data_IF_620213636929
#
_entry.id   IF_620213636929
#
_cell.length_a   1.000
_cell.length_b   1.000
_cell.length_c   1.000
_cell.angle_alpha   90.00
_cell.angle_beta   90.00
_cell.angle_gamma   90.00
#
_symmetry.space_group_name_H-M   'P 1'
#
loop_
_entity.id
_entity.type
_entity.pdbx_description
1 polymer ?
#
# COMPACT_ATOMS: atom_id res chain seq x y z
N UNK A 1 50.92 -8.83 -89.60
CA UNK A 1 50.28 -6.73 -89.18
C UNK A 1 49.20 -6.41 -89.48
N UNK A 2 47.79 -8.01 -89.55
CA UNK A 2 46.60 -7.21 -89.40
C UNK A 2 45.57 -7.73 -89.06
N UNK A 3 45.95 -7.96 -87.90
CA UNK A 3 45.13 -9.04 -86.58
C UNK A 3 45.18 -8.37 -85.11
N UNK A 4 46.19 -7.71 -85.09
CA UNK A 4 46.19 -6.80 -83.61
C UNK A 4 44.89 -5.46 -83.69
N UNK A 5 44.81 -4.74 -84.63
CA UNK A 5 43.71 -4.04 -84.75
C UNK A 5 42.50 -3.65 -84.75
N UNK A 6 41.90 -5.27 -84.72
CA UNK A 6 40.57 -5.50 -84.98
C UNK A 6 39.79 -5.89 -83.54
N UNK A 7 41.02 -6.19 -82.37
CA UNK A 7 40.46 -6.54 -80.77
C UNK A 7 40.08 -5.17 -80.19
N UNK A 8 41.21 -4.64 -80.63
CA UNK A 8 41.19 -2.80 -79.85
C UNK A 8 39.68 -2.57 -80.13
N UNK A 9 39.11 -2.24 -80.89
CA UNK A 9 37.73 -1.78 -81.58
C UNK A 9 36.72 -2.04 -80.84
N UNK A 10 36.59 -3.20 -80.41
CA UNK A 10 35.14 -4.27 -79.72
C UNK A 10 35.52 -3.96 -78.03
N UNK A 11 36.11 -3.27 -77.26
CA UNK A 11 36.59 -3.30 -76.24
C UNK A 11 36.97 -1.73 -75.52
N UNK A 12 36.16 -0.74 -76.58
CA UNK A 12 35.94 0.39 -75.74
C UNK A 12 33.93 1.34 -76.40
N UNK A 13 33.54 0.06 -76.26
CA UNK A 13 31.93 0.66 -76.07
C UNK A 13 30.92 -0.19 -74.97
N UNK A 14 31.94 -0.01 -73.69
CA UNK A 14 30.67 -0.44 -72.44
C UNK A 14 31.32 0.68 -71.61
N UNK A 15 31.36 1.97 -71.90
CA UNK A 15 31.61 2.95 -71.07
C UNK A 15 30.48 4.24 -71.36
N UNK A 16 29.78 3.86 -71.21
CA UNK A 16 28.40 4.82 -71.14
C UNK A 16 27.02 4.05 -70.45
N UNK A 17 27.08 3.86 -69.54
CA UNK A 17 25.83 3.19 -68.41
C UNK A 17 25.99 4.64 -67.47
N UNK A 18 25.19 6.08 -67.85
CA UNK A 18 25.51 7.13 -66.70
C UNK A 18 24.75 6.28 -65.41
N UNK A 19 25.56 6.09 -64.35
CA UNK A 19 24.41 5.82 -63.80
C UNK A 19 23.16 6.92 -63.12
N UNK A 20 22.15 6.64 -63.41
CA UNK A 20 21.32 7.80 -62.60
C UNK A 20 21.41 7.48 -61.54
N UNK A 21 21.51 8.57 -60.96
CA UNK A 21 21.84 9.11 -59.26
C UNK A 21 20.23 8.53 -59.11
N UNK A 22 20.30 7.58 -58.37
CA UNK A 22 19.22 6.67 -57.44
C UNK A 22 18.76 8.10 -56.59
N UNK A 23 17.75 8.92 -56.79
CA UNK A 23 17.40 9.77 -56.07
C UNK A 23 16.43 9.72 -54.85
N UNK A 24 17.07 8.53 -54.11
CA UNK A 24 16.46 7.56 -53.52
C UNK A 24 16.94 8.56 -51.76
N UNK A 25 17.27 9.72 -51.73
CA UNK A 25 18.21 10.24 -50.45
C UNK A 25 17.08 11.68 -49.24
N UNK A 26 16.09 11.06 -49.92
CA UNK A 26 15.08 12.50 -49.12
C UNK A 26 13.83 11.40 -49.11
N UNK A 27 13.34 10.85 -49.23
CA UNK A 27 11.90 9.89 -48.82
C UNK A 27 12.12 9.04 -47.96
N UNK A 28 13.46 8.07 -48.21
CA UNK A 28 13.82 7.09 -47.85
C UNK A 28 14.33 6.95 -46.35
N UNK A 29 15.19 8.44 -46.39
CA UNK A 29 15.60 8.89 -44.78
C UNK A 29 14.22 9.02 -43.81
N UNK A 30 13.23 10.20 -44.77
CA UNK A 30 12.44 10.12 -43.51
C UNK A 30 11.50 9.37 -42.97
N UNK A 31 11.20 8.17 -44.22
CA UNK A 31 10.32 6.70 -43.68
C UNK A 31 11.64 6.27 -42.73
N UNK A 32 12.58 5.88 -42.62
CA UNK A 32 13.33 5.33 -41.31
C UNK A 32 13.48 6.39 -40.18
N UNK A 33 13.18 7.73 -39.91
CA UNK A 33 13.07 8.32 -38.93
C UNK A 33 12.01 8.07 -38.61
N UNK A 34 10.83 8.18 -39.05
CA UNK A 34 9.22 7.69 -39.08
C UNK A 34 9.45 5.92 -38.32
N UNK A 35 10.12 5.06 -38.87
CA UNK A 35 10.14 3.99 -38.26
C UNK A 35 10.59 4.06 -36.62
N UNK A 36 11.96 4.46 -36.82
CA UNK A 36 12.76 5.07 -35.50
C UNK A 36 11.78 5.98 -34.60
N UNK A 37 10.95 6.14 -34.63
CA UNK A 37 10.07 7.47 -33.93
C UNK A 37 8.90 6.52 -33.36
N UNK A 38 8.33 5.72 -34.29
CA UNK A 38 7.38 4.84 -33.57
C UNK A 38 8.16 3.24 -32.63
N UNK A 39 9.04 3.01 -33.27
CA UNK A 39 9.84 1.91 -32.26
C UNK A 39 10.06 2.42 -30.95
N UNK A 40 10.56 3.88 -31.04
CA UNK A 40 10.54 4.38 -29.71
C UNK A 40 9.52 5.00 -28.94
N UNK A 41 8.61 4.90 -29.62
CA UNK A 41 6.80 5.38 -28.88
C UNK A 41 6.42 3.94 -28.23
N UNK A 42 6.49 2.90 -29.14
CA UNK A 42 6.33 1.16 -28.84
C UNK A 42 7.06 0.91 -27.51
N UNK A 43 8.19 1.47 -27.23
CA UNK A 43 9.33 1.13 -26.23
C UNK A 43 8.71 1.99 -24.94
N UNK A 44 8.50 2.87 -24.36
CA UNK A 44 7.68 4.07 -24.36
C UNK A 44 6.57 3.11 -23.83
N UNK A 45 5.71 2.67 -24.34
CA UNK A 45 4.42 2.31 -23.82
C UNK A 45 4.40 0.95 -23.43
N UNK A 46 5.55 -0.15 -24.29
CA UNK A 46 5.66 -1.26 -23.89
C UNK A 46 6.17 -1.16 -22.01
N UNK A 47 7.01 -0.24 -21.96
CA UNK A 47 7.88 -0.11 -20.60
C UNK A 47 6.58 0.33 -19.30
N UNK A 48 5.73 1.20 -19.58
CA UNK A 48 4.32 1.77 -19.00
C UNK A 48 3.65 0.72 -18.56
N UNK A 49 3.28 0.15 -19.17
CA UNK A 49 2.53 -1.34 -19.59
C UNK A 49 3.26 -2.09 -18.84
N UNK A 50 4.40 -2.35 -18.50
CA UNK A 50 5.12 -3.52 -17.59
C UNK A 50 5.78 -3.10 -16.89
N UNK A 51 5.53 -1.40 -15.90
CA UNK A 51 5.15 -0.76 -14.93
C UNK A 51 4.23 -0.90 -14.11
N UNK A 52 3.01 -0.78 -14.61
CA UNK A 52 1.59 -0.75 -14.49
C UNK A 52 0.99 -2.51 -14.60
N UNK A 53 1.84 -3.42 -14.84
CA UNK A 53 1.25 -4.42 -14.47
C UNK A 53 2.19 -5.17 -13.20
N UNK A 54 3.35 -4.67 -13.23
CA UNK A 54 3.97 -4.86 -11.98
C UNK A 54 3.27 -5.46 -10.76
N UNK A 55 3.80 -6.15 -9.67
CA UNK A 55 3.01 -6.00 -8.20
C UNK A 55 3.34 -4.31 -7.62
N UNK A 56 2.06 -4.22 -6.91
CA UNK A 56 2.12 -2.78 -5.97
C UNK A 56 3.23 -2.59 -5.27
N UNK A 57 3.38 -3.74 -4.33
CA UNK A 57 4.12 -4.06 -2.79
C UNK A 57 5.46 -4.53 -3.32
N UNK A 58 5.72 -4.90 -4.52
CA UNK A 58 6.95 -5.14 -5.04
C UNK A 58 7.85 -4.14 -6.08
N UNK A 59 8.57 -3.42 -4.79
CA UNK A 59 9.44 -2.10 -5.91
C UNK A 59 10.50 -2.60 -6.47
N UNK A 60 11.17 -3.28 -6.39
CA UNK A 60 12.32 -4.20 -7.32
C UNK A 60 11.62 -4.45 -8.52
N UNK A 61 10.62 -5.19 -8.41
CA UNK A 61 9.96 -5.35 -9.66
C UNK A 61 9.26 -4.34 -10.61
N UNK A 62 8.84 -3.21 -10.16
CA UNK A 62 8.48 -1.79 -10.84
C UNK A 62 9.62 -1.23 -11.47
N UNK A 63 11.07 -1.65 -10.65
CA UNK A 63 12.28 -0.53 -11.17
C UNK A 63 12.98 -1.93 -11.73
N UNK A 64 12.82 -2.78 -12.45
CA UNK A 64 13.34 -4.18 -12.87
C UNK A 64 14.83 -4.55 -12.31
N UNK A 65 14.78 -4.23 -10.94
CA UNK A 65 16.10 -4.64 -10.16
C UNK A 65 16.15 -5.82 -9.50
N UNK A 66 17.38 -6.80 -9.29
CA UNK A 66 17.00 -8.05 -8.22
C UNK A 66 17.15 -7.20 -7.19
N UNK A 67 17.07 -7.77 -5.82
CA UNK A 67 16.94 -7.48 -4.45
C UNK A 67 18.83 -7.75 -4.41
N UNK A 68 19.23 -7.01 -3.45
CA UNK A 68 20.95 -6.83 -2.86
C UNK A 68 20.93 -5.86 -3.78
N UNK A 69 21.08 -5.05 -4.84
CA UNK A 69 21.46 -3.83 -5.74
C UNK A 69 21.96 -2.72 -4.71
N UNK A 70 22.79 -2.13 -4.63
CA UNK A 70 23.36 -0.65 -4.30
C UNK A 70 22.46 0.26 -4.11
N UNK A 71 22.29 1.40 -3.20
CA UNK A 71 21.18 2.37 -3.55
C UNK A 71 21.44 3.52 -4.39
N UNK A 72 22.66 3.27 -5.10
CA UNK A 72 23.59 4.27 -6.92
C UNK A 72 22.35 3.56 -7.45
N UNK A 73 22.77 2.36 -7.40
CA UNK A 73 22.24 1.24 -8.94
C UNK A 73 20.36 1.85 -8.87
N UNK A 74 19.97 1.91 -7.75
CA UNK A 74 18.53 2.38 -7.28
C UNK A 74 18.24 3.58 -8.39
N UNK A 75 18.81 4.43 -7.74
CA UNK A 75 19.13 6.11 -8.09
C UNK A 75 19.12 5.97 -9.85
N UNK A 76 20.23 5.44 -10.30
CA UNK A 76 20.88 5.07 -11.80
C UNK A 76 19.70 4.87 -12.54
N UNK A 77 18.86 3.76 -12.21
CA UNK A 77 17.72 3.39 -12.73
C UNK A 77 16.49 3.78 -13.00
N UNK A 78 16.27 4.15 -11.72
CA UNK A 78 14.84 5.52 -11.83
C UNK A 78 15.25 6.82 -12.46
N UNK A 79 16.23 7.37 -12.21
CA UNK A 79 16.65 8.47 -13.60
C UNK A 79 16.26 7.92 -14.95
N UNK A 80 17.29 7.12 -15.46
CA UNK A 80 16.79 6.21 -16.56
C UNK A 80 15.40 6.13 -17.15
N UNK A 81 14.93 5.41 -16.26
CA UNK A 81 13.38 4.68 -16.58
C UNK A 81 12.22 5.81 -16.50
N UNK A 82 12.76 7.16 -15.34
CA UNK A 82 11.72 8.33 -15.42
C UNK A 82 11.72 9.33 -16.67
N UNK A 83 13.39 9.21 -16.78
CA UNK A 83 13.48 10.25 -18.36
C UNK A 83 12.42 9.34 -19.85
N UNK A 84 12.31 7.65 -19.79
CA UNK A 84 12.11 6.98 -20.76
C UNK A 84 10.50 7.71 -20.50
N UNK A 85 9.97 7.02 -19.57
CA UNK A 85 7.90 7.07 -19.66
C UNK A 85 8.08 8.67 -19.30
N UNK A 86 8.41 9.96 -18.98
CA UNK A 86 8.27 11.01 -18.43
C UNK A 86 7.03 11.64 -19.56
N UNK A 87 5.73 11.88 -18.48
CA UNK A 87 4.77 12.56 -19.07
C UNK A 87 4.83 13.60 -20.56
N UNK A 88 5.74 14.42 -20.07
CA UNK A 88 5.93 15.25 -21.28
C UNK A 88 6.53 14.86 -22.56
N UNK A 89 6.82 13.30 -22.01
CA UNK A 89 7.94 12.90 -23.77
C UNK A 89 7.44 11.61 -24.11
N UNK A 90 6.09 11.39 -23.70
CA UNK A 90 4.59 10.33 -24.17
C UNK A 90 3.45 11.11 -24.25
N UNK A 91 3.38 10.32 -25.29
CA UNK A 91 1.59 10.10 -25.37
C UNK A 91 0.89 9.82 -25.03
N UNK A 92 1.57 8.84 -24.32
CA UNK A 92 0.25 7.88 -23.68
C UNK A 92 -0.13 8.50 -22.22
N UNK A 93 -1.45 8.48 -22.22
CA UNK A 93 -2.52 8.63 -21.23
C UNK A 93 -1.88 8.00 -19.79
N UNK A 94 -1.66 6.73 -19.68
CA UNK A 94 -1.12 6.23 -18.66
C UNK A 94 0.20 6.58 -18.07
N UNK A 95 1.03 7.31 -18.59
CA UNK A 95 2.65 7.64 -18.09
C UNK A 95 2.73 8.11 -17.22
N UNK A 96 2.06 9.34 -16.66
CA UNK A 96 1.73 10.04 -15.43
C UNK A 96 1.50 8.82 -13.85
N UNK A 97 0.50 8.00 -13.94
CA UNK A 97 0.07 6.60 -13.20
C UNK A 97 1.56 5.60 -12.99
N UNK A 98 1.87 5.28 -14.48
CA UNK A 98 3.50 4.72 -14.30
C UNK A 98 4.61 5.50 -13.98
N UNK A 99 4.78 7.06 -14.18
CA UNK A 99 5.57 7.99 -13.33
C UNK A 99 5.30 7.57 -11.65
N UNK A 100 4.37 8.11 -11.08
CA UNK A 100 4.04 8.21 -9.77
C UNK A 100 4.60 6.81 -9.16
N UNK A 101 4.12 5.40 -9.95
CA UNK A 101 4.54 3.93 -9.33
C UNK A 101 5.85 3.97 -9.25
N UNK A 102 6.53 4.48 -10.55
CA UNK A 102 7.95 4.26 -10.77
C UNK A 102 8.79 5.19 -9.17
N UNK A 103 8.34 6.53 -9.00
CA UNK A 103 8.55 7.43 -7.89
C UNK A 103 8.28 6.80 -6.41
N UNK A 104 7.43 6.16 -6.51
CA UNK A 104 6.85 5.32 -4.70
C UNK A 104 7.85 4.30 -4.70
N UNK A 105 8.14 3.80 -5.91
CA UNK A 105 8.97 2.47 -5.59
C UNK A 105 10.58 2.89 -5.37
N UNK A 106 11.10 4.13 -6.16
CA UNK A 106 12.54 4.19 -5.59
C UNK A 106 12.53 4.61 -4.38
N UNK A 107 11.10 5.44 -3.87
CA UNK A 107 11.34 6.15 -1.99
C UNK A 107 11.15 4.75 -1.06
N UNK A 108 10.50 4.01 -1.84
CA UNK A 108 10.76 2.77 -0.28
C UNK A 108 11.67 1.79 -0.80
N UNK A 109 12.18 2.17 -1.93
CA UNK A 109 13.81 1.34 -2.24
C UNK A 109 14.48 2.37 -1.20
N UNK A 110 14.33 3.54 -1.11
CA UNK A 110 15.32 4.37 -0.16
C UNK A 110 15.51 4.66 1.74
N UNK A 111 14.17 4.02 1.57
CA UNK A 111 13.54 3.92 3.00
C UNK A 111 14.17 2.53 3.62
N UNK A 112 15.56 2.23 4.57
CA UNK A 112 16.26 1.15 4.97
C UNK A 112 14.83 0.07 5.75
N UNK A 113 14.27 0.58 6.41
CA UNK A 113 13.39 -0.27 7.20
C UNK A 113 12.29 -0.46 6.21
N UNK A 114 11.92 -0.05 5.38
CA UNK A 114 10.86 -1.10 4.22
C UNK A 114 11.67 -1.66 3.08
N UNK A 115 13.01 -1.29 3.13
CA UNK A 115 13.73 -2.37 2.15
C UNK A 115 13.87 -3.22 2.65
N UNK A 116 14.62 -3.12 4.03
CA UNK A 116 14.78 -4.54 4.92
C UNK A 116 13.65 -5.40 4.96
N UNK A 117 12.16 -4.90 5.13
CA UNK A 117 11.15 -5.75 5.17
C UNK A 117 11.07 -6.35 3.92
N UNK A 118 11.13 -5.57 2.73
CA UNK A 118 10.78 -6.70 1.69
C UNK A 118 11.65 -7.58 1.36
N UNK A 119 13.29 -6.98 1.61
CA UNK A 119 14.07 -8.19 1.06
C UNK A 119 13.65 -9.14 2.20
N UNK A 120 13.73 -9.23 3.00
CA UNK A 120 12.92 -9.89 4.15
C UNK A 120 12.13 -11.46 3.41
N UNK A 121 10.84 -10.50 3.04
CA UNK A 121 9.66 -11.37 2.04
C UNK A 121 10.59 -12.10 1.19
N UNK A 122 11.22 -11.05 0.10
CA UNK A 122 11.68 -11.64 -0.77
C UNK A 122 12.53 -12.99 -0.76
N UNK A 123 13.23 -13.00 0.32
CA UNK A 123 14.02 -14.65 0.71
C UNK A 123 13.55 -15.28 1.61
N UNK A 124 12.27 -15.03 2.26
CA UNK A 124 11.18 -16.20 2.38
C UNK A 124 10.32 -16.48 1.54
N UNK A 125 10.14 -16.08 0.39
CA UNK A 125 9.58 -16.03 -0.80
C UNK A 125 10.73 -17.20 -1.48
N UNK A 126 12.14 -16.58 -1.50
CA UNK A 126 13.21 -18.21 -1.76
C UNK A 126 13.16 -19.11 -1.27
N UNK A 127 13.08 -19.23 -0.48
CA UNK A 127 13.28 -20.15 0.95
C UNK A 127 12.40 -21.50 1.02
N UNK A 128 10.73 -20.67 0.32
CA UNK A 128 9.89 -21.48 0.94
C UNK A 128 9.64 -21.88 -0.63
N UNK A 129 9.93 -21.45 -1.57
CA UNK A 129 9.97 -21.91 -3.36
C UNK A 129 11.07 -23.33 -3.56
N UNK A 130 12.29 -22.85 -2.43
CA UNK A 130 13.59 -24.12 -2.29
C UNK A 130 12.88 -25.24 -1.33
N UNK A 131 12.55 -24.92 -0.55
CA UNK A 131 11.73 -25.84 0.13
C UNK A 131 10.48 -26.79 -0.52
N UNK A 132 9.89 -26.41 -0.98
CA UNK A 132 8.18 -27.14 -1.99
C UNK A 132 8.83 -27.68 -3.08
N UNK A 133 9.98 -27.27 -3.95
CA UNK A 133 10.68 -27.80 -5.12
C UNK A 133 11.59 -28.66 -4.19
N UNK A 134 12.20 -28.86 -2.55
CA UNK A 134 12.98 -29.97 -2.28
C UNK A 134 14.48 -29.46 -2.75
N UNK A 135 15.13 -28.13 -2.98
CA UNK A 135 16.05 -27.68 -3.81
C UNK A 135 17.12 -27.40 -2.64
N UNK A 136 18.60 -27.22 -2.92
CA UNK A 136 19.50 -27.08 -2.28
C UNK A 136 20.11 -25.57 -3.20
N UNK A 137 20.69 -25.15 -2.01
CA UNK A 137 21.59 -23.47 -2.47
C UNK A 137 22.07 -23.97 -4.40
N UNK A 138 22.92 -25.26 -3.90
CA UNK A 138 23.89 -25.02 -5.02
C UNK A 138 23.03 -25.89 -6.47
N UNK A 139 21.52 -26.37 -5.88
CA UNK A 139 21.22 -26.73 -7.31
C UNK A 139 21.47 -26.12 -8.33
N UNK A 140 21.39 -26.43 -9.55
CA UNK A 140 21.55 -25.39 -10.99
C UNK A 140 20.28 -24.97 -11.42
N UNK A 141 19.23 -25.44 -10.88
CA UNK A 141 17.52 -25.51 -11.19
C UNK A 141 17.60 -23.95 -10.59
N UNK A 142 18.13 -23.83 -9.20
CA UNK A 142 18.13 -22.51 -8.28
C UNK A 142 18.65 -21.15 -9.27
N UNK A 143 19.37 -21.69 -10.38
CA UNK A 143 19.79 -20.14 -10.89
C UNK A 143 19.06 -20.23 -12.55
N UNK A 144 18.44 -21.29 -12.46
CA UNK A 144 17.48 -20.91 -13.85
C UNK A 144 16.73 -19.95 -13.96
N UNK A 145 16.53 -19.60 -15.24
CA UNK A 145 15.26 -18.98 -15.81
C UNK A 145 13.82 -18.94 -15.13
N UNK A 146 13.46 -20.20 -15.23
CA UNK A 146 12.25 -20.84 -14.75
C UNK A 146 12.17 -20.74 -13.47
N UNK A 147 13.32 -20.83 -12.18
CA UNK A 147 13.01 -20.72 -11.02
C UNK A 147 12.95 -18.60 -10.46
N UNK A 148 13.45 -18.57 -11.34
CA UNK A 148 13.91 -16.94 -11.04
C UNK A 148 12.16 -16.47 -11.71
N UNK A 149 11.60 -17.23 -12.73
CA UNK A 149 10.33 -16.77 -13.38
C UNK A 149 9.13 -17.31 -11.44
N UNK A 150 9.33 -18.27 -11.43
CA UNK A 150 8.85 -18.51 -10.14
C UNK A 150 8.59 -18.04 -8.94
N UNK A 151 10.41 -17.37 -8.19
CA UNK A 151 10.79 -17.18 -7.00
C UNK A 151 9.40 -15.51 -7.45
N UNK A 152 9.17 -14.57 -8.60
CA UNK A 152 8.67 -13.79 -8.19
C UNK A 152 7.58 -14.17 -8.01
N UNK A 153 6.87 -14.86 -9.08
CA UNK A 153 5.63 -15.58 -8.30
C UNK A 153 4.75 -15.78 -6.74
N UNK A 154 6.17 -16.40 -5.84
CA UNK A 154 6.19 -16.70 -4.82
C UNK A 154 6.18 -15.52 -4.22
N UNK A 155 7.09 -14.53 -4.43
CA UNK A 155 7.10 -13.24 -3.57
C UNK A 155 5.84 -12.42 -3.36
N UNK A 156 5.31 -11.99 -4.96
CA UNK A 156 3.79 -11.85 -4.89
C UNK A 156 2.88 -12.54 -4.22
N UNK A 157 2.91 -13.25 -3.77
CA UNK A 157 2.49 -14.38 -2.38
C UNK A 157 2.47 -14.23 -1.24
N UNK A 158 3.95 -14.06 -0.93
CA UNK A 158 4.41 -13.68 0.31
C UNK A 158 4.16 -12.52 0.95
N UNK A 159 4.47 -11.31 -0.34
CA UNK A 159 3.61 -10.39 0.13
C UNK A 159 2.04 -9.88 0.52
N UNK A 160 1.49 -10.46 -0.04
CA UNK A 160 0.26 -10.17 -0.62
C UNK A 160 -0.12 -11.07 1.45
N UNK A 161 0.59 -12.10 1.90
CA UNK A 161 0.43 -12.79 2.81
C UNK A 161 0.59 -11.84 4.07
N UNK A 162 1.98 -11.36 3.56
CA UNK A 162 2.35 -10.33 4.73
C UNK A 162 1.71 -9.07 4.60
N UNK A 163 1.39 -8.33 4.01
CA UNK A 163 0.40 -7.07 4.27
C UNK A 163 -1.12 -7.86 4.77
N UNK A 164 -1.76 -9.37 3.97
CA UNK A 164 -2.77 -9.24 5.19
C UNK A 164 -2.65 -10.07 6.31
N UNK A 165 -1.19 -10.25 7.51
CA UNK A 165 -1.28 -10.32 8.28
C UNK A 165 -1.31 -9.25 8.99
N UNK A 166 -0.12 -8.03 8.40
CA UNK A 166 -0.19 -6.96 9.34
C UNK A 166 -1.57 -6.45 8.88
N UNK A 167 -2.36 -6.07 8.48
CA UNK A 167 -3.74 -5.57 8.35
C UNK A 167 -4.24 -6.05 9.42
N UNK A 168 -4.57 -7.67 9.74
CA UNK A 168 -5.28 -7.98 10.62
C UNK A 168 -4.87 -7.75 12.06
N UNK A 169 -3.33 -7.34 12.48
CA UNK A 169 -2.88 -7.29 13.53
C UNK A 169 -2.96 -5.90 14.02
N UNK A 170 -2.75 -5.14 12.75
CA UNK A 170 -3.00 -3.92 13.21
C UNK A 170 -4.60 -3.21 13.32
N UNK A 171 -5.54 -4.30 12.76
CA UNK A 171 -7.04 -4.08 13.20
C UNK A 171 -7.43 -4.77 14.70
N UNK A 172 -6.42 -6.04 14.93
CA UNK A 172 -6.96 -6.49 16.60
C UNK A 172 -6.64 -5.19 17.45
N UNK A 173 -5.29 -4.61 17.96
CA UNK A 173 -4.41 -3.83 18.34
C UNK A 173 -5.60 -2.86 18.67
N UNK A 174 -6.12 -2.26 17.42
CA UNK A 174 -7.17 -0.99 17.73
C UNK A 174 -8.35 -1.53 18.42
N UNK A 175 -8.80 -2.59 18.20
CA UNK A 175 -9.76 -3.24 18.54
C UNK A 175 -10.05 -3.57 20.52
N UNK A 176 -8.57 -3.86 20.99
CA UNK A 176 -7.72 -4.37 21.53
C UNK A 176 -7.92 -2.84 23.00
N UNK A 177 -7.52 -1.74 22.02
CA UNK A 177 -6.91 -0.56 22.55
C UNK A 177 -8.43 0.48 22.74
N UNK A 178 -9.27 -0.05 21.94
CA UNK A 178 -10.80 0.69 21.82
C UNK A 178 -11.73 -0.02 23.10
N UNK A 179 -11.02 -1.22 23.53
CA UNK A 179 -12.08 -2.11 24.27
C UNK A 179 -11.26 -1.94 25.99
N UNK A 180 -9.74 -1.33 25.66
CA UNK A 180 -9.50 -0.90 27.07
C UNK A 180 -10.10 0.60 27.31
N UNK A 181 -9.78 1.48 26.77
CA UNK A 181 -10.15 2.69 26.56
C UNK A 181 -11.94 2.76 27.38
N UNK A 182 -12.96 1.91 26.64
CA UNK A 182 -13.87 1.94 27.67
C UNK A 182 -13.86 1.40 28.76
N UNK A 183 -13.49 0.43 28.79
CA UNK A 183 -13.18 0.09 30.15
C UNK A 183 -12.99 0.93 31.76
N UNK A 184 -11.81 1.54 30.86
CA UNK A 184 -11.21 3.15 31.75
C UNK A 184 -12.40 3.75 31.84
N UNK A 185 -12.88 4.11 30.71
CA UNK A 185 -13.80 5.18 30.76
C UNK A 185 -14.43 5.32 31.32
N UNK A 186 -15.68 4.10 31.46
CA UNK A 186 -16.74 3.42 32.26
C UNK A 186 -16.01 3.45 33.50
N UNK A 187 -14.94 2.68 34.01
CA UNK A 187 -14.25 2.83 35.34
C UNK A 187 -14.32 4.22 35.83
N UNK A 188 -13.52 5.20 35.22
CA UNK A 188 -13.68 6.50 35.71
C UNK A 188 -14.84 7.02 35.79
N UNK A 189 -16.14 6.66 35.05
CA UNK A 189 -17.55 7.18 35.31
C UNK A 189 -18.61 6.28 36.75
N UNK A 190 -17.70 5.62 36.57
CA UNK A 190 -18.55 4.62 38.15
C UNK A 190 -17.95 5.16 38.82
N UNK A 191 -16.58 5.88 39.25
CA UNK A 191 -15.89 6.49 39.85
C UNK A 191 -16.30 7.65 40.48
N UNK A 192 -16.72 8.56 39.32
CA UNK A 192 -17.00 9.48 39.32
C UNK A 192 -18.65 9.64 40.19
N UNK A 193 -19.66 8.71 39.48
CA UNK A 193 -20.77 8.05 39.76
C UNK A 193 -21.00 8.08 41.70
N UNK A 194 -19.87 6.93 41.93
CA UNK A 194 -20.14 6.63 43.18
C UNK A 194 -19.64 7.97 44.11
N UNK A 195 -18.54 8.48 44.14
CA UNK A 195 -18.10 10.39 44.24
C UNK A 195 -19.21 10.74 44.70
N UNK A 196 -19.72 11.56 43.49
CA UNK A 196 -21.26 11.99 43.31
C UNK A 196 -22.42 11.78 44.17
N UNK A 197 -22.54 10.38 44.07
CA UNK A 197 -23.33 9.74 45.40
C UNK A 197 -23.04 9.96 46.88
N UNK A 198 -21.39 9.44 47.01
CA UNK A 198 -21.17 9.96 48.41
C UNK A 198 -21.82 11.33 48.53
N UNK A 199 -21.35 12.03 48.07
CA UNK A 199 -21.27 13.65 48.08
C UNK A 199 -22.65 13.99 48.53
N UNK A 200 -23.86 13.46 47.54
CA UNK A 200 -25.33 13.77 47.65
C UNK A 200 -25.98 13.58 49.09
N UNK A 201 -24.95 11.99 49.26
CA UNK A 201 -25.88 11.25 50.55
C UNK A 201 -25.04 12.21 51.48
N UNK A 202 -23.77 12.64 52.04
CA UNK A 202 -23.52 13.26 52.96
C UNK A 202 -24.21 14.37 53.18
N UNK A 203 -24.16 15.42 51.83
CA UNK A 203 -25.40 16.16 52.05
C UNK A 203 -26.31 16.54 52.68
N UNK A 204 -27.63 15.36 52.34
CA UNK A 204 -28.74 14.36 52.82
C UNK A 204 -28.69 14.22 54.07
N UNK A 205 -27.97 14.29 54.67
CA UNK A 205 -27.23 13.75 55.91
C UNK A 205 -27.83 14.34 57.70
N UNK A 206 -28.10 15.63 57.65
CA UNK A 206 -29.03 16.28 58.36
C UNK A 206 -30.37 16.40 58.33
N UNK A 207 -30.99 16.25 56.98
CA UNK A 207 -32.52 16.00 56.74
C UNK A 207 -32.92 15.03 57.17
N UNK A 208 -31.73 13.58 56.79
CA UNK A 208 -32.22 12.48 57.13
C UNK A 208 -32.38 12.62 58.97
N UNK A 209 -31.30 12.49 59.23
CA UNK A 209 -31.12 13.10 61.17
C UNK A 209 -31.98 13.33 61.65
N UNK A 210 -32.46 14.89 61.09
CA UNK A 210 -34.16 15.37 61.57
C UNK A 210 -34.85 14.54 60.88
N UNK A 211 -35.37 13.75 60.19
CA UNK A 211 -36.37 12.95 59.89
C UNK A 211 -36.33 11.63 60.97
N UNK A 212 -35.07 11.30 61.33
CA UNK A 212 -35.20 10.34 61.92
C UNK A 212 -35.23 10.64 63.90
N UNK A 213 -34.97 11.90 63.82
CA UNK A 213 -35.11 12.32 64.95
C UNK A 213 -36.91 12.54 65.40
N UNK A 214 -37.43 13.10 64.49
CA UNK A 214 -39.07 13.28 64.04
C UNK A 214 -39.32 11.71 64.44
N UNK A 215 -39.34 10.45 63.81
CA UNK A 215 -39.88 9.55 63.90
C UNK A 215 -39.44 9.19 65.56
N UNK A 216 -38.63 9.22 66.15
CA UNK A 216 -38.11 8.55 67.38
C UNK A 216 -39.05 9.22 68.04
N UNK A 217 -39.04 10.70 68.61
CA UNK A 217 -40.02 11.73 68.85
C UNK A 217 -41.38 11.02 68.79
N UNK A 218 -41.86 10.86 67.37
CA UNK A 218 -42.84 10.13 67.68
C UNK A 218 -43.43 8.90 67.99
N UNK A 219 -42.39 8.22 68.14
CA UNK A 219 -42.12 6.54 68.78
C UNK A 219 -42.01 6.18 70.31
N UNK A 220 -41.50 7.52 70.98
CA UNK A 220 -41.41 7.51 72.37
C UNK A 220 -42.72 8.27 72.66
N UNK A 221 -44.17 8.40 72.03
CA UNK A 221 -45.08 8.41 72.22
C UNK A 221 -45.59 7.41 71.46
N UNK A 222 -45.94 6.81 72.10
CA UNK A 222 -46.94 5.31 72.41
C UNK A 222 -48.51 6.01 72.87
N UNK A 223 -49.52 5.41 72.11
CA UNK A 223 -51.02 5.94 72.44
C UNK A 223 -51.34 6.45 73.41
N UNK A 224 -51.02 7.83 74.09
CA UNK A 224 -51.87 8.18 74.84
C UNK A 224 -51.81 9.86 74.98
N UNK A 225 -52.85 10.62 74.58
CA UNK A 225 -52.76 12.15 74.92
C UNK A 225 -52.29 12.73 73.44
N UNK A 226 -53.02 13.83 73.05
CA UNK A 226 -53.68 14.40 72.92
C UNK A 226 -54.34 15.07 71.59
N UNK A 227 -55.88 15.35 71.25
CA UNK A 227 -56.08 15.21 70.08
C UNK A 227 -55.86 17.25 69.76
N UNK A 228 -55.74 17.39 68.56
CA UNK A 228 -56.80 18.51 67.82
C UNK A 228 -56.20 18.20 66.33
N UNK A 229 -57.36 18.42 65.87
CA UNK A 229 -57.88 18.74 63.99
C UNK A 229 -56.91 19.18 63.34
N UNK A 230 -56.99 18.81 61.88
CA UNK A 230 -56.86 19.92 61.01
C UNK A 230 -55.91 19.38 59.68
N UNK A 231 -56.33 18.53 58.26
CA UNK A 231 -56.30 18.57 56.75
C UNK A 231 -55.81 17.66 56.83
N UNK A 232 -56.86 16.90 55.85
CA UNK A 232 -56.62 15.89 55.13
C UNK A 232 -55.56 16.21 53.66
N UNK A 233 -54.87 15.67 53.32
CA UNK A 233 -54.83 15.61 51.95
C UNK A 233 -54.14 14.07 51.33
N UNK A 234 -55.06 13.59 50.27
CA UNK A 234 -55.03 12.32 49.12
C UNK A 234 -54.12 11.80 49.39
N UNK A 235 -53.76 10.39 49.64
CA UNK A 235 -52.97 9.19 48.96
C UNK A 235 -53.24 9.32 47.78
N UNK A 236 -52.39 9.54 46.66
CA UNK A 236 -52.63 9.41 44.77
C UNK A 236 -51.52 7.74 44.94
N UNK A 237 -52.32 7.12 44.73
CA UNK A 237 -51.84 5.71 44.46
C UNK A 237 -50.63 6.15 43.30
N UNK A 238 -49.33 5.66 43.27
CA UNK A 238 -48.47 5.23 42.50
C UNK A 238 -49.02 4.14 41.40
N UNK A 239 -49.07 4.40 40.20
CA UNK A 239 -49.38 3.42 39.41
C UNK A 239 -47.70 2.94 38.76
N UNK A 240 -47.78 1.58 39.23
CA UNK A 240 -46.74 0.85 38.69
C UNK A 240 -46.58 0.79 36.79
N UNK A 241 -46.18 1.20 36.51
CA UNK A 241 -45.99 0.57 34.44
C UNK A 241 -44.98 -0.51 34.71
N UNK A 242 -46.15 -1.71 34.02
CA UNK A 242 -44.71 -3.11 33.83
C UNK A 242 -44.99 -2.66 32.34
#
# INVERSE_FOLDING_TARGET
MAVEDSVKKEILKEEDTKGEGISTGNGELDALDSLEREASEFNKDAEIDRILKAFKLDAYAVLDLQPGVPESDIKICYRKKSLLIHPDKTSNPRAPDAFDRLKKAQTELMDEKQRTRLDECIADARMLLMRERKLTVDSPEVKSAEFAAEWRKKTVEVLVDSEHRRRKQLKAQMQEEGRAQRKEDEEIEARKRKRDHEVAWEQSRETRIGSWRDFKAGANDGPGAGGKDGGGKKKKKLKVLG
#
